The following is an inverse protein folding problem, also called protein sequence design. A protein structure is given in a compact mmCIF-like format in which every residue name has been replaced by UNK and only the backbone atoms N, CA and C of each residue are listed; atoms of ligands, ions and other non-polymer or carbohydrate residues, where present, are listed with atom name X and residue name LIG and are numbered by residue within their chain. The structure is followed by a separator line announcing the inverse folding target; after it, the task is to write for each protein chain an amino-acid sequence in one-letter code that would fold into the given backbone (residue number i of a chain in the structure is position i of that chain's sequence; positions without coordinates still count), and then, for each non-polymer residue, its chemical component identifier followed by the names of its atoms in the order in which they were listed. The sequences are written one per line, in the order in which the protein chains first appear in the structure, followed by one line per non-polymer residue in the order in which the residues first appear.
data_IF_440514735670
#
_entry.id   IF_440514735670
#
_cell.length_a   1.000
_cell.length_b   1.000
_cell.length_c   1.000
_cell.angle_alpha   90.00
_cell.angle_beta   90.00
_cell.angle_gamma   90.00
#
_symmetry.space_group_name_H-M   'P 1'
#
loop_
_entity.id
_entity.type
_entity.pdbx_description
1 polymer ?
#
# COMPACT_ATOMS: atom_id res chain seq x y z
N UNK A 1 83.02 39.46 4.93
CA UNK A 1 83.50 38.46 4.54
C UNK A 1 82.77 37.53 3.97
N UNK A 2 82.79 36.98 2.43
CA UNK A 2 81.78 36.67 1.34
C UNK A 2 81.64 34.86 2.24
N UNK A 3 80.41 34.48 1.84
CA UNK A 3 80.38 32.84 1.70
C UNK A 3 79.16 32.77 1.11
N UNK A 4 78.88 32.18 -0.80
CA UNK A 4 78.22 31.96 -1.39
C UNK A 4 77.58 30.25 -1.08
N UNK A 5 76.50 29.78 -0.80
CA UNK A 5 75.99 28.77 -0.93
C UNK A 5 74.95 28.58 -1.62
N UNK A 6 75.20 27.69 -3.08
CA UNK A 6 74.43 27.32 -3.91
C UNK A 6 72.81 26.79 -3.54
N UNK A 7 71.71 27.15 -3.83
CA UNK A 7 70.58 26.10 -3.34
C UNK A 7 70.46 25.11 -4.25
N UNK A 8 69.81 23.73 -3.67
CA UNK A 8 70.04 23.09 -5.09
C UNK A 8 68.36 22.58 -4.71
N UNK A 9 67.51 22.70 -6.36
CA UNK A 9 66.70 23.11 -6.49
C UNK A 9 66.09 21.25 -6.46
N UNK A 10 65.36 20.38 -5.89
CA UNK A 10 65.03 19.19 -5.76
C UNK A 10 63.45 19.27 -6.55
N UNK A 11 63.51 18.97 -7.79
CA UNK A 11 61.75 18.76 -8.64
C UNK A 11 60.91 17.79 -7.58
N UNK A 12 60.40 17.69 -6.96
CA UNK A 12 59.69 16.71 -6.84
C UNK A 12 58.48 16.68 -7.55
N UNK A 13 58.37 15.79 -8.21
CA UNK A 13 57.36 14.99 -9.68
C UNK A 13 56.09 14.83 -8.93
N UNK A 14 55.14 15.48 -8.57
CA UNK A 14 53.89 14.95 -7.75
C UNK A 14 53.05 13.99 -9.23
N UNK A 15 53.38 12.81 -8.93
CA UNK A 15 52.48 11.99 -9.81
C UNK A 15 51.48 11.81 -9.46
N UNK A 16 50.03 12.58 -10.07
CA UNK A 16 48.55 12.65 -9.76
C UNK A 16 48.70 11.26 -9.95
N UNK A 17 48.18 10.04 -9.32
CA UNK A 17 47.14 9.33 -9.71
C UNK A 17 45.74 9.17 -9.45
N UNK A 18 45.29 9.36 -10.80
CA UNK A 18 43.81 9.82 -10.54
C UNK A 18 43.03 8.24 -10.54
N UNK A 19 42.36 8.25 -9.31
CA UNK A 19 41.69 6.77 -8.95
C UNK A 19 41.15 7.05 -9.61
N UNK A 20 39.79 6.16 -10.34
CA UNK A 20 38.65 6.46 -10.99
C UNK A 20 37.78 6.71 -9.70
N UNK A 21 36.56 7.53 -9.56
CA UNK A 21 35.77 7.26 -9.23
C UNK A 21 34.52 6.36 -9.25
N UNK A 22 34.53 5.42 -8.23
CA UNK A 22 33.20 4.35 -8.36
C UNK A 22 31.99 5.02 -8.06
N UNK A 23 31.11 5.72 -9.71
CA UNK A 23 30.05 6.10 -9.33
C UNK A 23 29.19 5.03 -8.67
N UNK A 24 28.94 5.00 -7.45
CA UNK A 24 27.98 4.24 -6.44
C UNK A 24 26.80 4.49 -7.36
N UNK A 25 25.90 3.74 -7.72
CA UNK A 25 24.68 4.04 -8.12
C UNK A 25 24.21 3.50 -7.14
N UNK A 26 23.92 4.66 -5.80
CA UNK A 26 22.60 4.13 -4.81
C UNK A 26 21.62 3.83 -5.57
N UNK A 27 20.74 2.84 -4.88
CA UNK A 27 19.50 2.68 -5.69
C UNK A 27 19.07 4.01 -5.45
N UNK A 28 17.77 4.66 -6.33
CA UNK A 28 16.90 5.73 -6.32
C UNK A 28 16.46 5.44 -4.84
N UNK A 29 16.75 6.72 -4.05
CA UNK A 29 16.19 6.21 -2.75
C UNK A 29 14.51 6.63 -3.03
N UNK A 30 13.72 5.61 -2.46
CA UNK A 30 11.75 5.25 -2.53
C UNK A 30 11.81 6.59 -2.02
N UNK A 31 10.95 7.39 -2.48
CA UNK A 31 10.09 8.86 -2.24
C UNK A 31 9.86 7.43 -1.01
N UNK A 32 9.60 8.70 0.07
CA UNK A 32 8.92 8.09 0.89
C UNK A 32 7.31 8.95 1.11
N UNK A 33 6.56 7.63 0.38
CA UNK A 33 4.99 7.77 0.05
C UNK A 33 4.66 9.20 0.97
N UNK A 34 4.38 9.87 0.11
CA UNK A 34 3.69 11.03 0.85
C UNK A 34 2.68 10.48 1.55
N UNK A 35 2.20 10.62 2.88
CA UNK A 35 0.97 10.28 3.67
C UNK A 35 0.06 10.56 2.94
N UNK A 36 -1.33 10.32 2.54
CA UNK A 36 -2.12 10.40 1.51
C UNK A 36 -2.96 11.76 2.43
N UNK A 37 -2.97 13.04 1.69
CA UNK A 37 -3.44 14.16 2.38
C UNK A 37 -5.00 13.83 2.15
N UNK A 38 -5.51 12.85 1.79
CA UNK A 38 -6.98 12.69 1.08
C UNK A 38 -8.03 13.05 2.09
N UNK A 39 -8.92 13.60 2.15
CA UNK A 39 -9.92 13.80 3.57
C UNK A 39 -10.66 12.71 3.27
N UNK A 40 -10.81 12.46 4.85
CA UNK A 40 -11.71 10.90 5.17
C UNK A 40 -13.32 11.73 4.64
N UNK A 41 -14.05 11.03 4.29
CA UNK A 41 -15.79 11.33 4.04
C UNK A 41 -16.55 10.05 4.26
N UNK A 42 -17.46 10.80 5.16
CA UNK A 42 -18.34 9.76 6.17
C UNK A 42 -19.95 10.00 5.57
N UNK A 43 -20.64 8.84 5.46
CA UNK A 43 -21.98 8.97 5.50
C UNK A 43 -22.90 7.93 6.30
N UNK A 44 -23.91 8.09 6.59
CA UNK A 44 -24.26 7.24 7.61
C UNK A 44 -25.84 7.94 7.93
N UNK A 45 -26.67 7.31 8.30
CA UNK A 45 -28.16 7.28 8.34
C UNK A 45 -28.13 8.57 9.83
N UNK A 46 -27.32 8.40 11.04
CA UNK A 46 -26.89 9.11 12.09
C UNK A 46 -25.53 9.01 12.77
N UNK A 47 -25.30 10.45 13.20
CA UNK A 47 -24.28 10.55 14.15
C UNK A 47 -24.69 11.25 15.42
N UNK A 48 -23.11 10.74 16.16
CA UNK A 48 -23.47 11.07 17.55
C UNK A 48 -22.27 11.81 17.89
N UNK A 49 -21.49 12.42 18.82
CA UNK A 49 -20.55 13.34 19.77
C UNK A 49 -20.39 12.70 20.59
N UNK A 50 -19.79 12.84 21.11
CA UNK A 50 -19.64 11.80 22.60
C UNK A 50 -18.33 12.46 23.41
N UNK A 51 -18.67 12.68 24.26
CA UNK A 51 -16.90 13.54 24.98
C UNK A 51 -16.12 14.83 24.32
N UNK A 52 -17.59 15.37 24.04
CA UNK A 52 -16.99 17.14 23.81
C UNK A 52 -16.44 17.12 22.06
N UNK A 53 -16.60 15.45 21.81
CA UNK A 53 -15.64 15.04 20.16
C UNK A 53 -14.79 14.09 20.35
N UNK A 54 -13.83 13.79 20.57
CA UNK A 54 -12.91 12.84 20.86
C UNK A 54 -13.56 11.79 20.74
N UNK A 55 -14.94 10.90 20.72
CA UNK A 55 -15.37 10.14 20.07
C UNK A 55 -16.46 10.24 18.98
N UNK A 56 -16.67 10.08 17.76
CA UNK A 56 -17.19 10.02 16.80
C UNK A 56 -18.19 8.72 16.68
N UNK A 57 -19.36 8.66 16.77
CA UNK A 57 -20.68 7.61 15.64
C UNK A 57 -21.01 7.67 15.37
N UNK A 58 -20.87 7.38 13.65
CA UNK A 58 -21.91 6.79 12.60
C UNK A 58 -22.24 5.34 12.68
N UNK A 59 -23.68 5.45 12.37
CA UNK A 59 -24.60 4.49 12.73
C UNK A 59 -25.75 4.36 11.57
N UNK A 60 -26.04 3.01 11.01
CA UNK A 60 -26.87 2.82 9.79
C UNK A 60 -26.11 3.14 8.19
N UNK A 61 -25.79 2.27 7.71
CA UNK A 61 -25.95 2.18 6.25
C UNK A 61 -24.15 3.26 6.00
N UNK A 62 -23.36 2.68 7.21
CA UNK A 62 -22.18 3.32 6.92
C UNK A 62 -20.84 3.73 5.90
N UNK A 63 -20.36 4.70 4.88
CA UNK A 63 -20.12 4.39 3.48
C UNK A 63 -18.98 4.91 4.24
N UNK A 64 -17.63 5.08 4.13
CA UNK A 64 -16.53 6.03 4.46
C UNK A 64 -15.51 5.89 2.88
N UNK A 65 -14.74 6.80 2.49
CA UNK A 65 -14.23 7.44 1.59
C UNK A 65 -12.66 7.68 2.24
N UNK A 66 -11.32 7.76 1.79
CA UNK A 66 -10.26 8.13 1.96
C UNK A 66 -9.29 7.74 0.49
N UNK A 67 -9.61 8.95 -0.64
CA UNK A 67 -8.86 8.02 -1.52
C UNK A 67 -9.75 7.36 -2.35
N UNK A 68 -8.40 5.91 -2.98
CA UNK A 68 -8.95 4.82 -3.60
C UNK A 68 -9.77 3.96 -2.62
N UNK A 69 -9.47 4.15 -1.30
CA UNK A 69 -9.82 3.06 -0.22
C UNK A 69 -11.49 3.46 0.07
N UNK A 70 -12.55 2.52 0.33
CA UNK A 70 -13.78 2.21 0.40
C UNK A 70 -14.01 1.31 1.54
N UNK A 71 -14.67 1.60 2.52
CA UNK A 71 -14.94 1.15 3.79
C UNK A 71 -16.50 1.27 4.09
N UNK A 72 -16.84 0.27 4.17
CA UNK A 72 -18.56 0.12 4.92
C UNK A 72 -18.57 -0.92 6.07
N UNK A 73 -19.89 -0.55 6.62
CA UNK A 73 -20.28 -0.72 8.15
C UNK A 73 -21.56 -0.28 8.25
N UNK A 74 -22.18 -1.56 9.34
CA UNK A 74 -23.28 -1.24 10.46
C UNK A 74 -22.95 0.14 11.25
N UNK A 75 -21.66 0.23 11.79
CA UNK A 75 -21.65 1.20 13.33
C UNK A 75 -19.80 1.70 12.53
N UNK A 76 -19.50 2.41 12.59
CA UNK A 76 -18.42 3.36 12.31
C UNK A 76 -17.80 4.26 13.58
N UNK A 77 -16.75 3.99 14.35
CA UNK A 77 -16.37 5.34 15.50
C UNK A 77 -14.84 5.90 15.06
N UNK A 78 -14.94 6.82 15.35
CA UNK A 78 -13.72 7.59 15.13
C UNK A 78 -13.51 7.99 16.74
N UNK A 79 -12.42 8.05 16.78
CA UNK A 79 -11.25 8.37 17.99
C UNK A 79 -10.03 9.34 17.92
N UNK A 80 -10.67 10.61 18.07
CA UNK A 80 -9.87 11.96 18.17
C UNK A 80 -8.88 11.79 18.91
N UNK A 81 -7.68 12.20 19.00
CA UNK A 81 -6.63 12.74 20.37
C UNK A 81 -7.88 14.01 21.24
N UNK A 82 -7.22 14.19 22.32
CA UNK A 82 -7.80 14.59 23.24
C UNK A 82 -7.58 15.94 22.93
N UNK A 83 -6.86 16.85 22.53
CA UNK A 83 -6.72 17.81 21.60
C UNK A 83 -7.34 18.24 20.07
N UNK A 84 -8.38 16.89 19.93
CA UNK A 84 -9.21 17.23 18.49
C UNK A 84 -8.42 17.37 17.11
N UNK A 85 -7.12 17.86 17.17
CA UNK A 85 -6.22 17.83 16.08
C UNK A 85 -5.89 16.57 15.25
N UNK A 86 -6.26 15.60 15.50
CA UNK A 86 -5.79 14.62 15.09
C UNK A 86 -6.85 13.38 15.55
N UNK A 87 -6.94 12.48 13.95
CA UNK A 87 -7.65 11.24 13.99
C UNK A 87 -6.28 9.89 14.41
N UNK A 88 -7.06 9.57 15.85
CA UNK A 88 -6.30 8.23 16.14
C UNK A 88 -6.14 7.08 15.64
N UNK A 89 -7.66 6.25 15.67
CA UNK A 89 -8.41 5.56 15.40
C UNK A 89 -9.73 5.31 14.71
N UNK A 90 -9.95 4.42 13.85
CA UNK A 90 -11.37 4.21 12.91
C UNK A 90 -11.58 3.20 13.43
N UNK A 91 -12.96 2.57 14.25
CA UNK A 91 -13.55 1.31 13.86
C UNK A 91 -14.76 1.26 13.38
N UNK A 92 -14.90 0.45 12.00
CA UNK A 92 -15.67 0.11 11.45
C UNK A 92 -16.04 -1.33 11.91
N UNK A 93 -17.78 -1.77 12.76
CA UNK A 93 -17.95 -2.40 12.82
C UNK A 93 -19.50 -3.09 12.69
N UNK A 94 -19.71 -4.42 12.59
CA UNK A 94 -20.60 -5.08 11.82
C UNK A 94 -20.62 -5.02 10.43
N UNK A 95 -20.78 -6.62 9.30
CA UNK A 95 -20.95 -6.38 8.16
C UNK A 95 -19.78 -5.24 7.34
N UNK A 96 -18.69 -5.67 7.61
CA UNK A 96 -17.42 -4.97 7.13
C UNK A 96 -16.96 -5.00 6.05
N UNK A 97 -17.26 -4.03 4.76
CA UNK A 97 -16.59 -4.23 3.65
C UNK A 97 -15.51 -3.26 2.96
N UNK A 98 -14.36 -3.80 3.29
CA UNK A 98 -13.15 -2.84 2.64
C UNK A 98 -12.99 -3.30 1.18
N UNK A 99 -12.59 -2.21 0.69
CA UNK A 99 -12.40 -2.62 -1.27
C UNK A 99 -11.47 -1.27 -1.47
N UNK A 100 -10.70 -1.64 -2.28
CA UNK A 100 -9.44 -0.63 -2.99
C UNK A 100 -9.14 -1.43 -4.06
N UNK A 101 -9.64 -0.55 -5.12
CA UNK A 101 -9.14 -0.88 -6.55
C UNK A 101 -10.19 -2.12 -7.17
N UNK A 102 -9.11 -3.52 -7.50
CA UNK A 102 -9.65 -4.95 -7.62
C UNK A 102 -9.65 -5.25 -6.50
N UNK A 103 -9.04 -4.76 -5.05
CA UNK A 103 -9.08 -6.02 -3.93
C UNK A 103 -10.32 -5.55 -3.03
N UNK A 104 -10.75 -6.49 -2.30
CA UNK A 104 -12.16 -6.57 -2.04
C UNK A 104 -11.57 -7.35 -0.72
N UNK A 105 -12.13 -7.04 1.02
CA UNK A 105 -12.09 -8.36 1.99
C UNK A 105 -13.47 -7.17 2.92
N UNK A 106 -13.76 -8.29 3.15
CA UNK A 106 -14.66 -8.90 4.04
C UNK A 106 -14.37 -9.42 5.92
N UNK A 107 -15.28 -8.91 6.67
CA UNK A 107 -14.69 -9.28 8.22
C UNK A 107 -16.26 -8.90 8.70
N UNK A 108 -16.01 -8.77 10.33
CA UNK A 108 -16.80 -8.15 11.17
C UNK A 108 -16.06 -7.07 12.10
N UNK A 109 -14.92 -6.48 12.08
CA UNK A 109 -14.42 -5.53 12.84
C UNK A 109 -13.48 -5.36 11.68
N UNK A 110 -13.16 -3.59 11.75
CA UNK A 110 -11.69 -3.38 11.13
C UNK A 110 -11.17 -2.20 12.03
N UNK A 111 -10.30 -2.01 12.22
CA UNK A 111 -9.12 -0.96 12.87
C UNK A 111 -7.96 0.12 11.97
N UNK A 112 -8.79 1.39 11.33
CA UNK A 112 -7.93 1.84 10.61
C UNK A 112 -6.97 2.43 11.88
N UNK A 113 -5.62 2.84 11.91
CA UNK A 113 -4.76 2.97 12.88
C UNK A 113 -3.82 4.29 11.57
N UNK A 114 -4.38 5.12 11.59
CA UNK A 114 -4.22 6.30 10.62
C UNK A 114 -2.95 6.77 10.63
N UNK A 115 -1.99 6.60 11.23
CA UNK A 115 -0.75 7.36 12.28
C UNK A 115 0.38 6.61 11.05
N UNK A 116 -0.34 4.67 11.63
CA UNK A 116 0.43 3.82 10.50
C UNK A 116 -0.12 3.31 9.64
N UNK A 117 -0.88 3.78 8.90
CA UNK A 117 -1.44 3.60 7.63
C UNK A 117 -1.71 1.84 7.59
N UNK A 118 -2.39 1.43 8.60
CA UNK A 118 -2.57 0.06 8.58
C UNK A 118 -4.36 -0.03 8.80
N UNK A 119 -4.52 -1.39 8.39
CA UNK A 119 -6.03 -1.46 8.57
C UNK A 119 -5.72 -2.85 9.34
N UNK A 120 -6.27 -3.44 10.03
CA UNK A 120 -6.80 -4.39 10.97
C UNK A 120 -8.00 -4.83 10.19
N UNK A 121 -8.01 -6.07 9.81
CA UNK A 121 -9.33 -6.66 9.93
C UNK A 121 -9.68 -8.15 10.05
N UNK A 122 -11.13 -8.13 11.05
CA UNK A 122 -10.92 -9.43 11.72
C UNK A 122 -12.48 -10.02 11.34
N UNK A 123 -12.77 -11.58 11.35
CA UNK A 123 -13.59 -12.10 11.36
C UNK A 123 -14.25 -13.40 11.70
N UNK A 124 -15.13 -13.54 11.99
CA UNK A 124 -15.45 -14.80 12.83
C UNK A 124 -16.77 -15.59 12.03
N UNK A 125 -16.37 -17.22 11.15
CA UNK A 125 -14.90 -17.57 11.54
C UNK A 125 -13.65 -17.26 11.10
N UNK A 126 -13.80 -16.39 9.71
CA UNK A 126 -12.91 -16.15 9.30
C UNK A 126 -13.33 -14.37 8.63
N UNK A 127 -12.27 -13.87 8.43
CA UNK A 127 -12.36 -12.56 7.28
C UNK A 127 -12.04 -12.91 5.87
N UNK A 128 -12.52 -12.83 4.92
CA UNK A 128 -12.04 -13.12 3.64
C UNK A 128 -11.44 -12.35 2.31
N UNK A 129 -10.85 -11.76 2.05
CA UNK A 129 -10.17 -11.49 1.21
C UNK A 129 -9.77 -12.00 -0.46
N UNK A 130 -10.40 -10.79 -1.76
CA UNK A 130 -10.31 -11.68 -3.24
C UNK A 130 -9.19 -10.24 -3.43
N UNK A 131 -8.69 -10.83 -4.59
CA UNK A 131 -7.50 -10.13 -5.54
C UNK A 131 -7.23 -10.85 -6.68
N UNK A 132 -7.72 -10.09 -7.89
CA UNK A 132 -7.93 -10.58 -9.14
C UNK A 132 -8.57 -12.31 -9.57
N UNK A 133 -9.05 -12.72 -8.79
CA UNK A 133 -10.30 -13.79 -8.65
C UNK A 133 -9.90 -14.63 -7.29
N UNK A 134 -8.38 -14.68 -7.18
CA UNK A 134 -8.10 -15.48 -6.12
C UNK A 134 -8.60 -14.98 -4.79
N UNK A 135 -8.44 -15.98 -3.42
CA UNK A 135 -9.06 -16.10 -2.16
C UNK A 135 -8.35 -16.31 -1.49
N UNK A 136 -8.06 -15.36 -0.16
CA UNK A 136 -7.36 -15.44 1.19
C UNK A 136 -8.61 -15.67 2.21
N UNK A 137 -8.41 -16.29 3.27
CA UNK A 137 -9.24 -16.74 4.24
C UNK A 137 -8.44 -16.80 5.40
N UNK A 138 -8.64 -16.31 6.46
CA UNK A 138 -7.78 -16.03 8.62
C UNK A 138 -8.80 -15.50 9.19
N UNK A 139 -8.42 -15.50 10.81
CA UNK A 139 -9.22 -14.72 11.06
C UNK A 139 -8.92 -13.26 11.47
N UNK A 140 -7.42 -12.85 11.47
CA UNK A 140 -6.98 -11.46 10.97
C UNK A 140 -6.04 -11.06 10.20
N UNK A 141 -6.29 -10.32 9.39
CA UNK A 141 -5.84 -9.53 8.24
C UNK A 141 -5.24 -8.16 8.69
N UNK A 142 -3.71 -7.71 8.25
CA UNK A 142 -3.38 -6.61 8.41
C UNK A 142 -2.95 -6.06 6.80
N UNK A 143 -3.49 -5.12 6.95
CA UNK A 143 -2.69 -4.25 5.54
C UNK A 143 -2.38 -3.02 5.85
N UNK A 144 -0.99 -2.79 5.41
CA UNK A 144 0.07 -1.81 5.24
C UNK A 144 -0.07 -1.01 3.89
N UNK A 145 -0.79 0.20 4.25
CA UNK A 145 -1.15 0.79 3.07
C UNK A 145 -0.32 1.57 2.08
N UNK A 146 0.67 2.16 2.93
CA UNK A 146 1.93 2.44 2.28
C UNK A 146 2.89 1.63 1.46
N UNK A 147 2.62 0.60 2.27
CA UNK A 147 4.01 -1.06 1.62
C UNK A 147 3.17 -1.67 0.58
N UNK A 148 1.76 -1.56 0.44
CA UNK A 148 1.20 -2.41 -0.60
C UNK A 148 1.28 -3.91 0.09
N UNK A 149 1.20 -3.80 0.99
CA UNK A 149 1.84 -5.19 1.91
C UNK A 149 0.44 -5.67 2.76
N UNK A 150 -0.12 -6.78 2.84
CA UNK A 150 -0.80 -7.36 3.53
C UNK A 150 -0.20 -9.08 4.34
N UNK A 151 -0.88 -9.36 5.85
CA UNK A 151 -0.53 -10.32 6.79
C UNK A 151 -1.77 -10.67 6.87
N UNK A 152 -1.58 -12.15 6.50
CA UNK A 152 -3.46 -13.50 6.98
C UNK A 152 -2.28 -14.20 8.29
N UNK A 153 -3.14 -13.98 9.51
CA UNK A 153 -2.88 -14.52 10.75
C UNK A 153 -4.29 -15.92 11.31
N UNK A 154 -3.64 -16.94 11.55
CA UNK A 154 -4.62 -17.56 12.41
C UNK A 154 -5.59 -18.50 11.16
N UNK A 155 -5.41 -19.49 11.03
CA UNK A 155 -6.05 -20.22 9.88
C UNK A 155 -6.32 -20.23 8.84
N UNK A 156 -4.65 -19.50 8.27
CA UNK A 156 -4.97 -19.31 6.84
C UNK A 156 -5.18 -20.35 5.94
N UNK A 157 -6.02 -20.17 4.42
CA UNK A 157 -6.19 -20.90 3.49
C UNK A 157 -6.61 -19.84 2.68
N UNK A 158 -5.74 -20.26 1.46
CA UNK A 158 -5.65 -19.62 0.20
C UNK A 158 -6.40 -20.50 -1.11
N UNK A 159 -6.75 -19.83 -1.97
CA UNK A 159 -7.33 -20.62 -3.38
C UNK A 159 -6.90 -19.37 -3.99
N UNK A 160 -6.06 -20.30 -5.26
CA UNK A 160 -5.24 -19.40 -6.48
C UNK A 160 -6.37 -20.43 -7.55
N UNK A 161 -6.60 -19.03 -8.26
CA UNK A 161 -7.36 -19.66 -9.44
C UNK A 161 -6.12 -19.47 -11.01
N UNK A 162 -5.98 -20.56 -11.83
CA UNK A 162 -5.09 -20.38 -12.93
C UNK A 162 -5.92 -19.34 -13.74
N UNK A 163 -4.82 -18.30 -14.17
CA UNK A 163 -5.35 -17.11 -15.29
C UNK A 163 -5.86 -18.13 -16.68
N UNK A 164 -7.15 -18.32 -17.33
CA UNK A 164 -7.15 -19.04 -18.67
C UNK A 164 -6.42 -18.49 -19.48
N UNK A 165 -5.42 -18.88 -20.27
CA UNK A 165 -4.15 -18.20 -21.32
C UNK A 165 -5.45 -17.81 -22.29
N UNK A 166 -6.78 -18.02 -22.80
CA UNK A 166 -7.38 -18.55 -23.79
C UNK A 166 -7.95 -16.88 -23.98
N UNK A 167 -7.47 -16.02 -23.30
CA UNK A 167 -7.96 -14.48 -23.06
C UNK A 167 -6.88 -13.84 -23.63
N UNK A 168 -6.05 -14.38 -24.13
CA UNK A 168 -4.71 -13.14 -24.55
C UNK A 168 -5.42 -12.69 -25.29
N UNK A 169 -5.26 -11.41 -26.32
CA UNK A 169 -5.77 -11.14 -27.43
C UNK A 169 -4.36 -10.97 -28.36
N UNK A 170 -3.21 -11.06 -28.14
CA UNK A 170 -1.86 -11.20 -28.75
C UNK A 170 -1.66 -12.38 -29.39
N UNK A 171 -2.33 -13.55 -28.42
CA UNK A 171 -2.43 -14.89 -29.29
C UNK A 171 -3.31 -15.35 -30.28
N UNK A 172 -4.53 -14.68 -30.51
CA UNK A 172 -5.60 -14.93 -31.47
C UNK A 172 -5.13 -14.67 -33.23
N UNK A 173 -4.02 -13.28 -32.98
CA UNK A 173 -3.52 -12.50 -34.02
C UNK A 173 -2.39 -13.38 -34.58
N UNK A 174 -1.59 -14.16 -34.15
CA UNK A 174 -0.87 -15.04 -34.93
C UNK A 174 -1.37 -16.15 -35.40
N UNK A 175 -2.24 -16.82 -34.84
CA UNK A 175 -2.70 -17.70 -35.61
C UNK A 175 -3.42 -17.72 -36.75
N UNK A 176 -4.13 -16.21 -37.00
CA UNK A 176 -4.67 -16.13 -37.99
C UNK A 176 -3.94 -15.71 -39.39
N UNK A 177 -3.05 -15.61 -39.09
CA UNK A 177 -1.75 -14.96 -40.20
C UNK A 177 -1.10 -16.77 -40.43
N UNK A 178 -1.10 -17.71 -39.64
CA UNK A 178 -0.51 -18.89 -40.15
C UNK A 178 -1.30 -19.94 -41.28
N UNK A 179 -3.02 -19.48 -40.62
CA UNK A 179 -4.04 -20.00 -41.75
C UNK A 179 -4.17 -19.62 -43.20
N UNK A 180 -4.04 -18.16 -43.51
CA UNK A 180 -3.85 -17.47 -44.80
C UNK A 180 -2.47 -17.96 -45.40
N UNK A 181 -1.57 -18.47 -44.71
CA UNK A 181 -0.72 -18.83 -45.49
C UNK A 181 -0.85 -20.43 -46.37
N UNK A 182 -1.26 -21.41 -45.71
CA UNK A 182 -1.40 -22.46 -46.24
C UNK A 182 -2.61 -22.89 -47.34
N UNK A 183 -3.51 -21.63 -47.72
CA UNK A 183 -4.57 -21.84 -48.61
C UNK A 183 -3.86 -21.70 -49.98
N UNK A 184 -2.71 -21.22 -50.08
CA UNK A 184 -2.22 -20.63 -51.60
C UNK A 184 -1.14 -21.61 -52.36
N UNK A 185 -1.47 -23.02 -52.32
CA UNK A 185 -0.97 -23.66 -52.79
C UNK A 185 -1.39 -24.52 -53.57
#
# INVERSE_FOLDING_TARGET
MKSKLAGLIIFAAWVFVALPAIAQNEPPLREKSKKSKDPIEITSDRMRSENGGVKIVFSGNVVSYKGDLKITSDIMEIYNTEDKKETDEIVAIGNVVITRGTKRAIGDRAVYLDKLQKIILTGTPYATAWEEGNMIEGREMIFLLEKDRFVVNQRVRMKIYPKDEKNNPKKKSQLTDQDQLSSSK
#
